data_IF_035660232625
#
_entry.id   IF_035660232625
#
_cell.length_a   1.000
_cell.length_b   1.000
_cell.length_c   1.000
_cell.angle_alpha   90.00
_cell.angle_beta   90.00
_cell.angle_gamma   90.00
#
_symmetry.space_group_name_H-M   'P 1'
#
loop_
_entity.id
_entity.type
_entity.pdbx_description
1 polymer ?
#
# COMPACT_ATOMS: atom_id res chain seq x y z
N UNK A 1 -28.60 -39.78 12.09
CA UNK A 1 -27.51 -40.25 13.12
C UNK A 1 -26.70 -40.85 12.00
N UNK A 2 -25.42 -40.89 12.13
CA UNK A 2 -24.12 -41.17 11.84
C UNK A 2 -24.19 -40.40 10.20
N UNK A 3 -22.78 -39.93 9.62
CA UNK A 3 -21.57 -39.97 9.84
C UNK A 3 -20.47 -39.24 10.21
N UNK A 4 -20.16 -38.71 11.55
CA UNK A 4 -19.15 -37.68 11.53
C UNK A 4 -17.68 -38.88 10.70
N UNK A 5 -16.60 -37.84 10.61
CA UNK A 5 -15.21 -37.87 9.70
C UNK A 5 -15.68 -37.93 8.44
N UNK A 6 -14.19 -37.13 7.85
CA UNK A 6 -13.15 -37.37 8.20
C UNK A 6 -12.49 -36.32 6.92
N UNK A 7 -12.05 -35.01 6.96
CA UNK A 7 -10.56 -34.66 6.68
C UNK A 7 -9.04 -35.20 5.89
N UNK A 8 -8.72 -34.08 5.52
CA UNK A 8 -7.81 -34.35 4.72
C UNK A 8 -7.87 -34.16 2.79
N UNK A 9 -7.42 -32.97 2.46
CA UNK A 9 -6.78 -32.32 1.32
C UNK A 9 -6.50 -30.91 1.56
N UNK A 10 -5.50 -30.58 1.63
CA UNK A 10 -4.14 -30.44 2.04
C UNK A 10 -3.12 -30.32 0.35
N UNK A 11 -3.14 -28.67 0.16
CA UNK A 11 -2.08 -28.95 -1.02
C UNK A 11 -2.53 -29.36 -1.98
N UNK A 12 -1.76 -28.01 -2.97
CA UNK A 12 -0.70 -27.24 -3.25
C UNK A 12 -0.87 -26.66 -5.09
N UNK A 13 -0.15 -25.22 -5.33
CA UNK A 13 0.80 -24.38 -4.34
C UNK A 13 0.74 -23.12 -5.40
N UNK A 14 1.11 -22.02 -4.90
CA UNK A 14 1.47 -21.10 -5.47
C UNK A 14 2.20 -20.95 -5.99
N UNK A 15 2.56 -20.66 -7.17
CA UNK A 15 3.20 -20.23 -8.39
C UNK A 15 3.72 -19.13 -8.57
N UNK A 16 4.20 -18.28 -7.73
CA UNK A 16 5.17 -16.74 -7.85
C UNK A 16 5.76 -16.73 -8.97
N UNK A 17 5.74 -16.45 -10.04
CA UNK A 17 6.18 -15.29 -11.15
C UNK A 17 6.33 -13.90 -10.96
N UNK A 18 7.65 -13.94 -10.40
CA UNK A 18 7.97 -12.49 -10.23
C UNK A 18 9.15 -12.50 -11.62
N UNK A 19 9.42 -11.54 -12.63
CA UNK A 19 9.89 -11.05 -13.67
C UNK A 19 10.45 -9.72 -13.91
N UNK A 20 11.67 -9.39 -13.46
CA UNK A 20 12.62 -8.61 -13.15
C UNK A 20 12.77 -7.91 -14.67
N UNK A 21 12.73 -6.22 -14.56
CA UNK A 21 13.39 -5.24 -15.56
C UNK A 21 14.35 -4.39 -14.72
N UNK A 22 15.61 -4.40 -14.79
CA UNK A 22 16.64 -4.12 -14.24
C UNK A 22 16.74 -1.75 -14.29
N UNK A 23 16.61 -1.02 -13.04
CA UNK A 23 17.74 -0.77 -12.77
C UNK A 23 17.77 0.68 -14.04
N UNK A 24 17.92 1.68 -13.05
CA UNK A 24 19.29 2.73 -13.54
C UNK A 24 19.12 3.75 -11.61
N UNK A 25 20.04 3.68 -11.10
CA UNK A 25 20.19 4.78 -10.17
C UNK A 25 20.39 6.18 -10.04
N UNK A 26 20.55 6.75 -9.29
CA UNK A 26 22.19 7.85 -8.63
C UNK A 26 21.36 9.37 -8.48
N UNK A 27 21.32 9.66 -7.19
CA UNK A 27 20.66 10.97 -6.88
C UNK A 27 20.35 11.10 -5.22
N UNK A 28 21.49 11.00 -4.38
CA UNK A 28 21.40 11.62 -3.09
C UNK A 28 22.02 13.39 -2.86
N UNK A 29 21.12 14.19 -2.53
CA UNK A 29 21.41 15.01 -1.55
C UNK A 29 20.30 15.64 -0.85
N UNK A 30 19.42 15.52 0.33
CA UNK A 30 20.06 15.91 1.50
C UNK A 30 20.24 17.33 1.16
N UNK A 31 18.94 18.25 2.13
CA UNK A 31 19.44 19.43 1.96
C UNK A 31 18.17 20.08 3.04
N UNK A 32 18.45 21.00 3.75
CA UNK A 32 17.92 21.98 4.89
C UNK A 32 16.46 22.07 4.96
N UNK A 33 15.84 22.78 5.60
CA UNK A 33 14.52 23.34 5.84
C UNK A 33 14.85 24.97 5.96
N UNK A 34 14.48 25.78 5.07
CA UNK A 34 14.52 26.74 5.49
C UNK A 34 13.21 27.82 4.78
N UNK A 35 12.41 28.63 5.55
CA UNK A 35 11.09 29.55 5.39
C UNK A 35 11.48 30.44 4.00
N UNK A 36 10.07 30.75 3.82
CA UNK A 36 9.38 32.21 3.02
C UNK A 36 9.53 32.57 1.45
N UNK A 37 7.59 32.76 0.96
CA UNK A 37 7.69 33.83 0.18
C UNK A 37 7.42 33.63 -1.21
N UNK A 38 6.14 33.08 -1.64
CA UNK A 38 5.40 33.50 -2.62
C UNK A 38 6.45 34.56 -3.89
N UNK A 39 6.33 33.58 -5.18
CA UNK A 39 6.02 34.66 -6.22
C UNK A 39 5.60 33.63 -7.35
N UNK A 40 4.24 34.46 -8.03
CA UNK A 40 3.93 34.07 -8.81
C UNK A 40 4.45 34.04 -10.36
N UNK A 41 4.18 33.24 -11.50
CA UNK A 41 4.33 33.91 -13.01
C UNK A 41 3.75 32.47 -13.67
N UNK A 42 3.06 32.84 -14.23
CA UNK A 42 2.04 32.64 -15.16
C UNK A 42 2.83 31.71 -16.11
N UNK A 43 2.21 30.20 -16.74
CA UNK A 43 2.34 29.35 -17.51
C UNK A 43 1.68 28.10 -17.48
N UNK A 44 0.56 27.70 -18.41
CA UNK A 44 -0.30 26.61 -18.45
C UNK A 44 0.48 25.34 -18.46
N UNK A 45 0.36 24.08 -17.80
CA UNK A 45 -1.32 23.48 -18.87
C UNK A 45 -1.87 23.36 -17.15
N UNK A 46 -3.57 24.10 -17.56
CA UNK A 46 -4.82 23.19 -16.32
C UNK A 46 -4.84 21.78 -16.47
N UNK A 47 -4.77 21.48 -15.32
CA UNK A 47 -5.96 20.26 -15.27
C UNK A 47 -6.42 21.51 -13.88
N UNK A 48 -7.32 21.75 -14.30
CA UNK A 48 -8.59 22.77 -13.01
C UNK A 48 -9.24 21.53 -12.91
N UNK A 49 -8.90 20.53 -11.80
CA UNK A 49 -9.73 20.09 -10.87
C UNK A 49 -11.00 21.37 -10.31
N UNK A 50 -11.82 21.88 -10.99
CA UNK A 50 -12.59 22.16 -10.56
C UNK A 50 -13.49 21.68 -8.82
N UNK A 51 -12.86 22.18 -8.37
CA UNK A 51 -12.92 22.04 -6.90
C UNK A 51 -14.69 22.70 -7.07
N UNK A 52 -16.21 21.95 -7.22
CA UNK A 52 -17.31 22.82 -6.82
C UNK A 52 -17.27 23.04 -5.93
N UNK A 53 -17.43 24.51 -5.33
CA UNK A 53 -17.80 24.76 -4.03
C UNK A 53 -19.21 24.36 -3.24
N UNK A 54 -19.84 24.06 -3.71
CA UNK A 54 -20.91 22.88 -3.47
C UNK A 54 -20.72 21.74 -2.54
N UNK A 55 -19.13 21.22 -2.93
CA UNK A 55 -19.05 20.03 -2.13
C UNK A 55 -18.59 20.11 -0.54
N UNK A 56 -18.73 21.03 -0.26
CA UNK A 56 -18.79 21.43 1.32
C UNK A 56 -20.27 21.83 1.81
N UNK A 57 -20.93 20.10 1.56
CA UNK A 57 -22.00 19.87 2.04
C UNK A 57 -21.36 18.98 3.33
N UNK A 58 -21.34 19.61 4.16
CA UNK A 58 -21.48 18.50 5.60
C UNK A 58 -21.84 17.30 5.70
N UNK A 59 -21.29 16.05 5.44
CA UNK A 59 -22.06 14.91 4.78
C UNK A 59 -21.81 14.17 6.53
N UNK A 60 -23.41 14.56 6.81
CA UNK A 60 -23.71 13.85 7.93
C UNK A 60 -23.61 12.49 8.19
N UNK A 61 -23.26 11.36 7.27
CA UNK A 61 -22.76 9.98 7.87
C UNK A 61 -21.15 10.06 7.33
N UNK A 62 -20.30 10.70 7.52
CA UNK A 62 -19.14 10.70 7.35
C UNK A 62 -18.56 10.60 8.96
N UNK A 63 -17.54 10.10 9.67
CA UNK A 63 -17.30 9.53 10.80
C UNK A 63 -15.86 9.80 10.80
N UNK A 64 -15.07 10.59 11.64
CA UNK A 64 -13.64 10.33 11.47
C UNK A 64 -12.86 9.35 12.52
N UNK A 65 -12.85 8.67 11.66
CA UNK A 65 -12.00 7.40 12.31
C UNK A 65 -10.05 7.88 12.52
N UNK A 66 -9.26 6.84 13.03
CA UNK A 66 -7.75 7.30 13.27
C UNK A 66 -7.50 5.53 13.43
N UNK A 67 -5.93 5.49 12.69
CA UNK A 67 -5.13 4.48 12.98
C UNK A 67 -3.79 4.65 12.57
N UNK A 68 -3.06 4.34 14.17
CA UNK A 68 -2.01 4.68 14.03
C UNK A 68 -1.43 6.25 14.16
N UNK A 69 -2.53 6.92 14.82
CA UNK A 69 -2.22 8.35 15.32
C UNK A 69 -2.83 9.14 13.52
N UNK A 70 -2.63 8.90 12.57
CA UNK A 70 -3.43 9.02 11.63
C UNK A 70 -4.88 8.79 11.56
N UNK A 71 -5.63 10.18 11.16
CA UNK A 71 -7.08 10.20 10.84
C UNK A 71 -7.32 10.60 9.68
N UNK A 72 -8.53 9.35 9.12
CA UNK A 72 -8.88 9.06 7.94
C UNK A 72 -10.91 9.54 8.04
N UNK A 73 -11.18 9.60 6.82
CA UNK A 73 -12.80 9.47 6.82
C UNK A 73 -13.37 8.67 6.95
N UNK A 74 -14.15 7.98 7.26
CA UNK A 74 -14.96 6.53 7.62
C UNK A 74 -16.55 6.86 7.14
N UNK A 75 -17.01 7.07 5.65
CA UNK A 75 -18.51 6.98 5.51
C UNK A 75 -19.32 5.88 5.24
N UNK A 76 -20.53 5.91 6.31
CA UNK A 76 -21.41 4.39 5.32
C UNK A 76 -22.57 5.38 5.42
N UNK A 77 -23.52 5.09 4.86
CA UNK A 77 -25.11 5.34 3.93
C UNK A 77 -26.07 4.45 5.24
N UNK A 78 -26.50 5.39 5.44
CA UNK A 78 -28.03 4.68 5.95
C UNK A 78 -29.12 4.06 5.10
N UNK A 79 -29.44 3.04 5.92
CA UNK A 79 -29.99 1.98 4.20
C UNK A 79 -31.12 2.99 3.26
N UNK A 80 -31.65 3.66 4.19
CA UNK A 80 -32.79 4.02 3.37
C UNK A 80 -32.32 5.24 2.42
N UNK A 81 -31.52 5.43 2.24
CA UNK A 81 -30.67 6.43 1.07
C UNK A 81 -29.98 5.46 -0.23
N UNK A 82 -29.74 4.05 0.15
CA UNK A 82 -29.68 2.94 -0.79
C UNK A 82 -30.45 2.61 -1.67
N UNK A 83 -32.01 3.11 -1.49
CA UNK A 83 -32.84 2.47 -2.68
C UNK A 83 -33.31 3.55 -3.27
N UNK A 84 -32.20 4.66 -3.97
CA UNK A 84 -32.15 5.27 -5.28
C UNK A 84 -30.97 4.55 -6.38
N UNK A 85 -31.48 4.90 -7.43
CA UNK A 85 -30.18 4.16 -8.08
C UNK A 85 -29.00 5.10 -8.22
N UNK A 86 -27.54 4.16 -8.32
CA UNK A 86 -26.68 3.92 -7.45
C UNK A 86 -26.37 3.74 -6.86
N UNK A 87 -27.53 3.06 -5.45
CA UNK A 87 -27.44 2.80 -4.49
C UNK A 87 -27.05 0.93 -3.83
N UNK A 88 -27.10 0.30 -5.38
CA UNK A 88 -26.31 -0.64 -5.04
C UNK A 88 -24.98 -0.48 -5.21
N UNK A 89 -24.58 -0.03 -5.91
CA UNK A 89 -23.05 0.55 -6.29
C UNK A 89 -22.10 0.97 -4.83
N UNK A 90 -23.06 1.89 -4.33
CA UNK A 90 -23.00 2.40 -3.06
C UNK A 90 -22.54 1.28 -1.89
N UNK A 91 -23.54 0.40 -1.82
CA UNK A 91 -23.18 -0.48 -0.98
C UNK A 91 -22.26 -1.90 -1.16
N UNK A 92 -21.79 -2.09 -2.37
CA UNK A 92 -20.75 -2.48 -2.79
C UNK A 92 -19.50 -1.75 -2.68
N UNK A 93 -19.34 -0.34 -2.88
CA UNK A 93 -17.94 0.29 -2.41
C UNK A 93 -18.00 0.38 -0.99
N UNK A 94 -19.20 0.33 -0.18
CA UNK A 94 -18.85 0.15 1.56
C UNK A 94 -18.66 -1.23 1.98
N UNK A 95 -19.11 -2.15 1.36
CA UNK A 95 -18.78 -3.67 1.85
C UNK A 95 -17.51 -3.90 1.84
N UNK A 96 -16.82 -3.47 0.49
CA UNK A 96 -15.32 -3.29 -0.13
C UNK A 96 -14.65 -2.71 0.76
N UNK A 97 -14.55 -1.33 1.07
CA UNK A 97 -14.03 -0.56 2.29
C UNK A 97 -14.24 -1.18 3.39
N UNK A 98 -15.32 -2.10 4.13
CA UNK A 98 -15.17 -2.35 5.24
C UNK A 98 -14.12 -3.40 5.18
N UNK A 99 -14.37 -3.91 4.34
CA UNK A 99 -12.99 -5.46 4.03
C UNK A 99 -11.99 -4.91 4.44
N UNK A 100 -11.40 -3.75 3.65
CA UNK A 100 -10.75 -3.17 4.03
C UNK A 100 -9.99 -2.55 5.50
N UNK A 101 -10.63 -2.22 6.01
CA UNK A 101 -10.31 -1.56 7.40
C UNK A 101 -10.85 -3.28 8.25
N UNK A 102 -11.34 -4.06 8.28
CA UNK A 102 -11.29 -5.71 8.61
C UNK A 102 -9.94 -6.07 9.00
N UNK A 103 -9.61 -6.25 7.05
CA UNK A 103 -8.06 -6.95 7.23
C UNK A 103 -6.72 -5.65 7.67
N UNK A 104 -7.25 -4.31 7.89
CA UNK A 104 -6.30 -3.23 9.04
C UNK A 104 -5.81 -4.03 9.94
N UNK A 105 -7.55 -3.79 10.42
CA UNK A 105 -7.42 -3.89 12.61
C UNK A 105 -6.90 -5.17 12.07
N UNK A 106 -7.51 -6.16 11.77
CA UNK A 106 -6.93 -8.01 12.29
C UNK A 106 -5.39 -8.17 12.64
N UNK A 107 -4.39 -7.19 11.39
CA UNK A 107 -3.12 -7.98 11.53
C UNK A 107 -2.72 -6.70 11.06
N UNK A 108 -1.57 -6.03 11.87
CA UNK A 108 -0.46 -4.95 11.44
C UNK A 108 0.30 -4.62 9.98
N UNK A 109 0.17 -5.92 9.66
CA UNK A 109 1.62 -6.91 8.57
C UNK A 109 0.92 -7.75 7.10
N UNK A 110 -0.22 -8.33 7.72
CA UNK A 110 -0.91 -8.91 6.55
C UNK A 110 -1.64 -7.61 5.51
N UNK A 111 -1.96 -8.34 3.90
CA UNK A 111 -2.58 -7.41 2.79
C UNK A 111 -3.88 -6.62 3.26
N UNK A 112 -4.04 -5.78 2.95
CA UNK A 112 -5.57 -5.07 2.99
C UNK A 112 -6.27 -5.30 2.14
N UNK A 113 -5.50 -5.53 1.18
CA UNK A 113 -6.77 -5.75 -0.42
C UNK A 113 -5.65 -6.21 -1.26
N UNK A 114 -6.34 -6.72 -2.36
CA UNK A 114 -5.63 -7.25 -3.73
C UNK A 114 -6.15 -6.08 -4.89
N UNK A 115 -5.34 -6.15 -6.07
CA UNK A 115 -5.46 -5.25 -6.79
C UNK A 115 -6.73 -5.27 -7.71
N UNK A 116 -7.76 -6.19 -7.56
CA UNK A 116 -9.00 -6.60 -8.48
C UNK A 116 -10.01 -6.01 -6.91
N UNK A 117 -9.84 -6.13 -5.52
CA UNK A 117 -10.18 -4.77 -4.56
C UNK A 117 -10.26 -3.61 -5.19
N UNK A 118 -9.03 -3.30 -5.21
CA UNK A 118 -8.77 -1.50 -5.89
C UNK A 118 -9.21 -1.49 -7.08
N UNK A 119 -9.32 -2.02 -8.24
CA UNK A 119 -10.10 -1.82 -9.66
C UNK A 119 -11.70 -2.18 -9.22
N UNK A 120 -12.19 -2.56 -8.50
CA UNK A 120 -13.60 -2.72 -8.33
C UNK A 120 -13.53 -1.37 -6.87
N UNK A 121 -12.87 -0.80 -6.24
CA UNK A 121 -13.26 0.44 -5.68
C UNK A 121 -13.44 1.53 -6.47
N UNK A 122 -12.55 1.81 -7.76
CA UNK A 122 -12.33 2.69 -8.93
C UNK A 122 -13.74 2.42 -9.47
N UNK A 123 -13.92 1.51 -10.26
CA UNK A 123 -15.12 1.81 -10.93
C UNK A 123 -16.88 1.65 -10.70
N UNK A 124 -16.55 1.04 -8.92
CA UNK A 124 -18.12 1.76 -8.12
C UNK A 124 -17.96 2.82 -8.00
N UNK A 125 -16.98 3.52 -7.67
CA UNK A 125 -16.73 5.40 -7.57
C UNK A 125 -17.35 5.77 -9.15
N UNK A 126 -16.93 5.40 -10.08
CA UNK A 126 -17.21 5.99 -11.26
C UNK A 126 -18.82 5.99 -11.51
N UNK A 127 -19.05 4.70 -11.14
CA UNK A 127 -20.78 4.35 -11.27
C UNK A 127 -21.19 5.04 -10.90
N UNK A 128 -20.95 5.49 -9.41
CA UNK A 128 -21.49 6.16 -8.20
C UNK A 128 -22.14 7.65 -9.38
N UNK A 129 -20.36 8.58 -9.60
CA UNK A 129 -20.53 9.45 -10.02
C UNK A 129 -21.45 9.71 -11.42
N UNK A 130 -21.34 9.23 -11.95
CA UNK A 130 -22.48 8.87 -13.18
C UNK A 130 -23.59 8.81 -12.97
N UNK A 131 -24.45 8.12 -11.71
CA UNK A 131 -25.64 7.72 -11.38
C UNK A 131 -25.94 8.29 -10.58
N UNK A 132 -25.27 9.44 -9.72
CA UNK A 132 -26.09 10.50 -8.80
C UNK A 132 -24.84 11.33 -8.91
N UNK A 133 -24.88 12.08 -9.46
CA UNK A 133 -23.78 13.38 -9.84
C UNK A 133 -23.79 13.96 -8.55
N UNK A 134 -24.50 13.99 -7.96
CA UNK A 134 -24.53 15.36 -6.41
C UNK A 134 -24.47 14.20 -5.28
N UNK A 135 -23.95 13.06 -5.00
CA UNK A 135 -24.01 12.67 -4.49
C UNK A 135 -22.35 12.52 -4.05
N UNK A 136 -21.72 12.99 -2.62
CA UNK A 136 -20.70 13.28 -2.38
C UNK A 136 -19.34 11.93 -2.22
N UNK A 137 -19.00 11.50 -3.57
CA UNK A 137 -18.26 10.75 -3.66
C UNK A 137 -16.69 10.68 -2.97
N UNK A 138 -16.42 11.94 -2.96
CA UNK A 138 -14.91 12.07 -1.86
C UNK A 138 -14.28 11.55 -0.60
N UNK A 139 -15.30 11.87 0.59
CA UNK A 139 -14.83 11.00 1.66
C UNK A 139 -14.37 9.18 1.59
N UNK A 140 -15.70 8.75 0.57
CA UNK A 140 -14.55 6.84 -0.05
C UNK A 140 -13.24 6.91 -0.58
N UNK A 141 -12.82 8.08 -1.77
CA UNK A 141 -11.44 8.51 -2.55
C UNK A 141 -10.63 8.60 -1.15
N UNK A 142 -11.03 8.94 -0.53
CA UNK A 142 -10.31 9.55 0.46
C UNK A 142 -9.71 8.03 1.52
N UNK A 143 -10.73 7.34 1.91
CA UNK A 143 -10.77 6.10 2.99
C UNK A 143 -10.29 5.18 1.59
N UNK A 144 -10.72 4.62 0.27
CA UNK A 144 -9.94 4.17 -0.53
C UNK A 144 -8.22 4.22 -0.29
N UNK A 145 -7.79 5.47 -0.42
CA UNK A 145 -6.35 5.38 -0.46
C UNK A 145 -5.62 5.78 0.51
N UNK A 146 -6.27 5.85 1.56
CA UNK A 146 -5.57 5.98 2.96
C UNK A 146 -5.46 4.06 3.63
N UNK A 147 -6.29 3.09 2.72
CA UNK A 147 -6.17 1.73 2.57
C UNK A 147 -4.99 1.48 1.79
N UNK A 148 -5.19 1.44 0.61
CA UNK A 148 -4.28 1.56 -0.20
C UNK A 148 -2.88 2.46 -0.04
N UNK A 149 -2.63 3.09 0.66
CA UNK A 149 -1.47 3.44 1.37
C UNK A 149 -0.92 3.06 2.29
N UNK A 150 -1.32 2.79 3.51
CA UNK A 150 -1.04 1.57 4.30
C UNK A 150 -1.00 0.05 3.99
N UNK A 151 -1.51 -0.13 2.82
CA UNK A 151 -1.05 -1.66 2.03
C UNK A 151 -0.02 -1.84 1.29
N UNK A 152 0.22 -0.26 0.94
CA UNK A 152 2.15 -0.35 0.28
C UNK A 152 2.91 -0.25 1.52
N UNK A 153 2.60 0.62 2.27
CA UNK A 153 3.78 0.64 4.07
C UNK A 153 3.59 -0.67 4.35
N UNK A 154 2.91 -1.44 4.26
CA UNK A 154 3.04 -2.68 4.85
C UNK A 154 3.50 -4.16 3.92
N UNK A 155 3.66 -3.74 2.42
CA UNK A 155 4.48 -4.29 1.48
C UNK A 155 6.33 -4.04 1.55
N UNK A 156 6.57 -2.82 1.89
CA UNK A 156 7.43 -2.53 2.01
C UNK A 156 8.22 -2.92 3.27
N UNK A 157 7.89 -3.28 4.37
CA UNK A 157 8.41 -3.93 5.41
C UNK A 157 8.54 -5.43 5.29
N UNK A 158 7.86 -5.90 4.45
CA UNK A 158 7.65 -7.38 4.46
C UNK A 158 9.24 -8.00 3.07
N UNK A 159 9.71 -7.22 2.41
CA UNK A 159 10.64 -7.17 1.39
C UNK A 159 12.05 -7.63 2.40
N UNK A 160 12.00 -8.52 2.64
CA UNK A 160 13.42 -9.09 3.03
C UNK A 160 14.65 -8.29 2.39
N UNK A 161 15.33 -7.48 3.68
CA UNK A 161 16.86 -7.33 3.37
C UNK A 161 17.58 -8.77 2.92
N UNK A 162 18.41 -8.93 1.68
CA UNK A 162 18.75 -9.94 1.51
C UNK A 162 19.81 -9.72 2.50
N UNK A 163 19.92 -11.33 3.51
CA UNK A 163 21.74 -11.32 4.01
C UNK A 163 22.80 -10.11 3.34
N UNK A 164 23.54 -9.26 3.32
CA UNK A 164 24.59 -9.09 2.74
C UNK A 164 25.70 -10.23 2.99
N UNK A 165 26.20 -10.29 1.41
CA UNK A 165 26.84 -11.60 1.47
C UNK A 165 28.05 -11.44 2.34
N UNK A 166 28.28 -12.29 3.73
CA UNK A 166 29.73 -12.64 4.43
C UNK A 166 30.81 -12.39 3.42
N UNK A 167 31.50 -11.22 3.38
CA UNK A 167 32.49 -11.25 2.64
C UNK A 167 33.30 -12.48 2.44
N UNK A 168 33.32 -13.75 1.41
CA UNK A 168 34.68 -14.59 0.91
C UNK A 168 35.77 -14.65 1.93
N UNK A 169 35.70 -15.76 2.47
CA UNK A 169 37.18 -15.65 3.15
C UNK A 169 38.94 -15.71 2.35
N UNK A 170 39.65 -14.70 3.10
CA UNK A 170 40.62 -14.18 2.40
C UNK A 170 41.67 -15.52 1.67
N UNK A 171 41.98 -16.01 0.54
CA UNK A 171 42.96 -16.74 0.19
C UNK A 171 44.40 -17.12 1.29
N UNK A 172 44.11 -17.82 1.77
CA UNK A 172 45.56 -18.92 2.40
C UNK A 172 46.66 -18.17 1.74
N UNK A 173 47.73 -17.74 2.13
CA UNK A 173 48.87 -17.28 1.73
C UNK A 173 49.31 -18.59 2.05
N UNK A 174 50.41 -19.13 1.14
CA UNK A 174 51.03 -20.47 1.45
C UNK A 174 52.83 -20.19 2.59
N UNK A 175 52.58 -20.32 3.73
CA UNK A 175 53.81 -20.51 4.43
C UNK A 175 54.79 -20.46 3.54
N UNK A 176 56.29 -19.54 3.43
CA UNK A 176 57.30 -20.36 2.74
C UNK A 176 57.92 -20.83 3.93
N UNK A 177 58.68 -21.80 3.55
CA UNK A 177 59.49 -22.63 4.79
C UNK A 177 60.59 -21.95 4.94
N UNK A 178 61.05 -21.27 5.77
CA UNK A 178 62.60 -21.09 6.21
C UNK A 178 63.74 -22.04 5.84
N UNK A 179 64.66 -21.94 5.28
CA UNK A 179 66.32 -22.56 5.16
C UNK A 179 66.77 -22.99 6.08
N UNK A 180 67.36 -23.81 6.64
CA UNK A 180 68.05 -24.16 7.76
C UNK A 180 69.37 -23.55 7.38
N UNK A 181 70.37 -22.57 7.64
CA UNK A 181 71.59 -22.81 7.07
C UNK A 181 72.74 -23.83 8.35
N UNK A 182 73.70 -24.20 6.90
CA UNK A 182 74.49 -25.14 7.68
C UNK A 182 75.36 -24.59 9.34
N UNK A 183 75.55 -25.67 10.19
CA UNK A 183 76.21 -24.52 11.25
C UNK A 183 77.68 -25.11 10.98
N UNK A 184 78.49 -24.02 11.10
CA UNK A 184 79.56 -24.23 10.89
C UNK A 184 80.53 -24.82 12.38
N UNK A 185 81.81 -25.23 12.27
CA UNK A 185 82.56 -25.97 13.21
C UNK A 185 83.07 -27.29 12.63
N UNK A 186 83.87 -28.02 12.95
CA UNK A 186 85.13 -27.45 13.57
C UNK A 186 86.83 -27.92 12.66
#
# INVERSE_FOLDING_TARGET
MKQVLLLLLLGSASTAQAQLINLISTGVRVGTSAAMASRSSAGARNYVETADPRANTTDVNVTPATYRGQAYPLKRTAPGKLKTPGGEQIALQEAELQKCQEAMLADSSAAIGTPDTWARLRTSQATIARERPTWNVQPYRDEAAFYEAEAARRQHRTTPTAPATAPTAAPAVPAALPAIPPAAGH
#
